data_IF_504343398478
#
_entry.id   IF_504343398478
#
_cell.length_a   1.000
_cell.length_b   1.000
_cell.length_c   1.000
_cell.angle_alpha   90.00
_cell.angle_beta   90.00
_cell.angle_gamma   90.00
#
_symmetry.space_group_name_H-M   'P 1'
#
loop_
_entity.id
_entity.type
_entity.pdbx_description
1 polymer ?
#
# COMPACT_ATOMS: atom_id res chain seq x y z
N UNK A 1 -15.09 7.88 -25.17
CA UNK A 1 -13.90 7.19 -24.98
C UNK A 1 -12.99 8.20 -24.33
N UNK A 2 -12.24 6.86 -23.23
CA UNK A 2 -11.01 7.58 -22.21
C UNK A 2 -9.82 7.71 -23.17
N UNK A 3 -8.75 8.54 -22.85
CA UNK A 3 -8.16 9.29 -23.78
C UNK A 3 -7.09 8.75 -22.27
N UNK A 4 -5.87 7.91 -22.92
CA UNK A 4 -5.29 7.42 -21.49
C UNK A 4 -4.12 8.01 -22.52
N UNK A 5 -2.92 8.33 -21.51
CA UNK A 5 -1.63 9.01 -21.44
C UNK A 5 -0.41 8.51 -20.35
N UNK A 6 0.58 8.43 -20.76
CA UNK A 6 1.81 8.08 -19.30
C UNK A 6 1.71 8.36 -17.93
N UNK A 7 1.39 7.92 -17.29
CA UNK A 7 1.43 8.83 -16.02
C UNK A 7 2.90 9.38 -15.93
N UNK A 8 2.82 10.59 -14.70
CA UNK A 8 4.01 11.58 -14.93
C UNK A 8 3.82 12.39 -14.04
N UNK A 9 5.24 13.18 -12.91
CA UNK A 9 5.11 13.62 -12.01
C UNK A 9 4.39 14.58 -11.79
N UNK A 10 3.86 15.54 -12.90
CA UNK A 10 3.14 16.63 -12.90
C UNK A 10 1.63 16.37 -12.80
N UNK A 11 1.26 14.38 -12.27
CA UNK A 11 0.03 14.32 -11.98
C UNK A 11 -0.30 14.32 -10.68
N UNK A 12 0.79 14.26 -10.22
CA UNK A 12 0.51 14.42 -8.79
C UNK A 12 -0.28 14.96 -8.37
N UNK A 13 -0.39 16.31 -8.11
CA UNK A 13 -1.23 17.18 -7.43
C UNK A 13 -3.02 17.14 -7.68
N UNK A 14 -3.31 17.06 -9.26
CA UNK A 14 -4.72 16.92 -9.36
C UNK A 14 -4.99 15.30 -9.71
N UNK A 15 -4.15 14.63 -9.14
CA UNK A 15 -4.39 12.86 -8.55
C UNK A 15 -4.68 12.83 -7.95
N UNK A 16 -4.03 13.43 -6.68
CA UNK A 16 -3.74 13.65 -5.12
C UNK A 16 -5.01 13.88 -4.76
N UNK A 17 -5.69 15.28 -5.42
CA UNK A 17 -7.21 16.17 -5.00
C UNK A 17 -8.42 14.79 -5.35
N UNK A 18 -8.29 13.67 -6.42
CA UNK A 18 -9.35 12.90 -6.65
C UNK A 18 -9.18 11.56 -6.02
N UNK A 19 -7.90 11.34 -5.08
CA UNK A 19 -7.62 10.25 -4.57
C UNK A 19 -7.86 10.69 -3.09
N UNK A 20 -8.31 11.70 -2.44
CA UNK A 20 -8.64 12.46 -1.46
C UNK A 20 -10.44 12.40 -1.82
N UNK A 21 -10.59 12.34 -2.65
CA UNK A 21 -12.34 12.02 -2.61
C UNK A 21 -12.75 11.10 -2.51
N UNK A 22 -12.05 9.79 -2.71
CA UNK A 22 -12.64 8.36 -2.83
C UNK A 22 -12.76 7.82 -1.50
N UNK A 23 -14.09 7.36 -1.16
CA UNK A 23 -14.51 7.31 0.28
C UNK A 23 -13.46 6.38 1.15
N UNK A 24 -12.85 5.00 0.82
CA UNK A 24 -12.01 4.25 1.07
C UNK A 24 -10.18 4.76 0.66
N UNK A 25 -9.29 4.45 1.61
CA UNK A 25 -8.09 4.96 1.47
C UNK A 25 -7.35 3.34 0.94
N UNK A 26 -7.28 3.18 -0.56
CA UNK A 26 -6.43 1.84 -0.47
C UNK A 26 -5.18 2.38 -0.67
N UNK A 27 -3.97 1.49 0.33
CA UNK A 27 -2.70 1.92 -0.28
C UNK A 27 -2.01 1.95 -1.91
N UNK A 28 -2.72 0.58 -2.38
CA UNK A 28 -1.98 0.91 -4.08
C UNK A 28 -2.62 2.15 -4.77
N UNK A 29 -3.42 2.92 -4.58
CA UNK A 29 -3.52 3.94 -5.22
C UNK A 29 -3.22 5.48 -4.81
N UNK A 30 -2.77 5.41 -3.37
CA UNK A 30 -2.07 6.41 -3.60
C UNK A 30 -0.96 6.93 -5.12
N UNK A 31 -0.33 8.21 -5.10
CA UNK A 31 0.13 8.36 -5.81
C UNK A 31 1.48 7.96 -5.99
N UNK A 32 1.89 7.81 -4.80
CA UNK A 32 3.43 7.45 -4.73
C UNK A 32 3.48 5.30 -5.41
N UNK A 33 2.00 4.67 -5.13
CA UNK A 33 2.16 3.61 -5.97
C UNK A 33 2.29 3.66 -6.98
N UNK A 34 1.47 4.44 -7.21
CA UNK A 34 1.45 4.43 -8.68
C UNK A 34 2.85 4.57 -9.40
N UNK A 35 3.66 5.72 -9.17
CA UNK A 35 4.84 6.36 -9.50
C UNK A 35 5.80 5.67 -9.34
N UNK A 36 5.68 5.45 -7.99
CA UNK A 36 7.13 4.75 -7.40
C UNK A 36 7.45 3.50 -8.05
N UNK A 37 6.47 2.75 -8.50
CA UNK A 37 6.83 1.39 -9.14
C UNK A 37 6.63 1.75 -10.73
N UNK A 38 6.87 2.96 -11.41
CA UNK A 38 6.76 3.08 -12.24
C UNK A 38 7.55 2.25 -13.73
N UNK A 39 8.71 1.98 -12.80
CA UNK A 39 9.25 1.64 -13.46
C UNK A 39 8.90 -0.11 -14.38
N UNK A 40 8.85 -0.76 -13.36
CA UNK A 40 8.09 -2.22 -13.76
C UNK A 40 6.85 -2.18 -13.43
N UNK A 41 6.28 -1.18 -12.97
CA UNK A 41 4.47 -1.09 -13.11
C UNK A 41 4.26 0.13 -14.10
N UNK A 42 4.85 0.41 -15.23
CA UNK A 42 4.11 1.55 -16.07
C UNK A 42 2.55 1.72 -15.41
N UNK A 43 2.07 2.65 -15.61
CA UNK A 43 0.70 3.50 -15.89
C UNK A 43 0.48 4.29 -16.33
N UNK A 44 -0.67 4.56 -17.10
CA UNK A 44 -1.56 5.12 -18.26
C UNK A 44 -2.82 5.81 -16.83
N UNK A 45 -2.80 7.19 -17.75
CA UNK A 45 -4.22 7.95 -16.61
C UNK A 45 -5.08 8.11 -17.92
N UNK A 46 -6.20 8.13 -17.37
CA UNK A 46 -7.61 9.09 -18.23
C UNK A 46 -8.36 9.81 -17.54
N UNK A 47 -8.56 10.43 -17.73
CA UNK A 47 -9.34 11.82 -16.84
C UNK A 47 -11.05 12.19 -17.11
N UNK A 48 -11.85 11.94 -16.96
CA UNK A 48 -13.27 12.31 -17.02
C UNK A 48 -13.67 14.05 -15.74
N UNK A 49 -14.84 14.43 -16.19
CA UNK A 49 -14.80 14.91 -14.96
C UNK A 49 -14.89 14.95 -13.68
N UNK A 50 -15.36 13.86 -13.00
CA UNK A 50 -14.85 12.98 -11.14
C UNK A 50 -14.13 12.24 -11.07
N UNK A 51 -13.65 11.62 -12.11
CA UNK A 51 -12.64 10.22 -11.83
C UNK A 51 -11.68 10.45 -12.82
N UNK A 52 -10.38 9.94 -12.64
CA UNK A 52 -9.09 9.48 -13.22
C UNK A 52 -9.34 7.92 -13.22
N UNK A 53 -8.78 7.36 -14.34
CA UNK A 53 -9.13 6.06 -14.55
C UNK A 53 -7.35 5.57 -15.09
N UNK A 54 -7.56 4.53 -14.51
CA UNK A 54 -6.20 4.09 -14.33
C UNK A 54 -5.93 2.37 -15.64
N UNK A 55 -4.75 2.40 -15.86
CA UNK A 55 -4.75 1.18 -16.90
C UNK A 55 -3.08 1.03 -16.58
N UNK A 56 -2.94 -0.10 -16.06
CA UNK A 56 -1.55 -0.98 -16.05
C UNK A 56 -1.25 -1.77 -17.06
N UNK A 57 0.55 -1.14 -17.46
CA UNK A 57 1.07 -2.34 -18.42
C UNK A 57 2.07 -3.04 -17.78
N UNK A 58 1.99 -3.48 -16.57
CA UNK A 58 3.10 -3.90 -15.67
C UNK A 58 3.10 -5.46 -15.99
N UNK A 59 2.80 -6.11 -14.69
CA UNK A 59 2.70 -7.66 -14.09
C UNK A 59 1.29 -7.96 -14.09
N UNK A 60 0.44 -7.19 -14.12
CA UNK A 60 -1.07 -7.64 -14.52
C UNK A 60 -1.33 -6.00 -15.60
N UNK A 61 -1.29 -6.62 -16.56
CA UNK A 61 -1.98 -5.09 -17.32
C UNK A 61 -3.07 -5.83 -17.42
N UNK A 62 -3.95 -4.51 -17.51
CA UNK A 62 -5.30 -3.97 -17.55
C UNK A 62 -5.54 -2.99 -16.91
N UNK A 63 -6.99 -2.83 -17.06
CA UNK A 63 -7.61 -1.47 -16.64
C UNK A 63 -8.16 -1.22 -14.95
N UNK A 64 -7.43 -0.82 -14.32
CA UNK A 64 -7.62 -0.82 -12.95
C UNK A 64 -8.47 -0.39 -12.65
N UNK A 65 -9.61 -0.01 -11.27
CA UNK A 65 -10.70 0.67 -10.86
C UNK A 65 -9.86 2.50 -11.02
N UNK A 66 -11.04 3.17 -10.79
CA UNK A 66 -10.72 4.46 -11.04
C UNK A 66 -10.38 5.06 -9.78
N UNK A 67 -10.26 6.15 -9.38
CA UNK A 67 -10.10 7.27 -7.98
C UNK A 67 -10.92 8.35 -8.35
N UNK A 68 -11.63 8.53 -7.29
CA UNK A 68 -12.06 10.35 -7.54
C UNK A 68 -13.50 9.76 -6.38
N UNK A 69 -14.43 10.58 -7.10
CA UNK A 69 -16.15 10.79 -6.38
C UNK A 69 -16.97 9.13 -6.84
N UNK A 70 -16.28 8.01 -5.84
CA UNK A 70 -17.52 6.75 -6.38
C UNK A 70 -18.73 7.13 -6.11
N UNK A 71 -19.19 8.00 -5.10
CA UNK A 71 -20.56 8.54 -4.51
C UNK A 71 -21.12 8.97 -5.80
N UNK A 72 -20.67 9.49 -6.49
CA UNK A 72 -21.55 10.64 -7.59
C UNK A 72 -21.54 9.70 -9.17
N UNK A 73 -20.41 8.80 -9.20
CA UNK A 73 -20.27 8.34 -10.27
C UNK A 73 -21.64 7.14 -10.53
N UNK A 74 -22.03 7.53 -11.72
CA UNK A 74 -22.98 6.55 -12.57
C UNK A 74 -22.12 5.25 -13.23
N UNK A 75 -22.09 4.32 -12.30
CA UNK A 75 -21.16 3.11 -12.92
C UNK A 75 -21.81 2.28 -13.88
N UNK A 76 -23.28 2.79 -14.25
CA UNK A 76 -23.81 1.67 -15.33
C UNK A 76 -23.65 2.85 -16.51
N UNK A 77 -23.55 3.60 -16.62
CA UNK A 77 -23.09 4.85 -17.70
C UNK A 77 -21.43 4.32 -17.71
N UNK A 78 -20.87 4.89 -17.11
CA UNK A 78 -19.21 4.49 -17.46
C UNK A 78 -19.01 3.33 -17.79
N UNK A 79 -18.78 2.35 -17.01
CA UNK A 79 -18.89 0.69 -17.60
C UNK A 79 -19.59 0.62 -19.53
N UNK A 80 -20.14 0.96 -19.06
CA UNK A 80 -21.38 0.90 -20.54
C UNK A 80 -20.76 1.94 -21.84
N UNK A 81 -20.19 2.78 -21.45
CA UNK A 81 -19.38 3.89 -22.24
C UNK A 81 -17.90 3.17 -22.32
N UNK A 82 -17.33 3.15 -21.84
CA UNK A 82 -16.20 2.82 -21.61
C UNK A 82 -15.50 1.53 -22.00
N UNK A 83 -16.29 0.45 -21.54
CA UNK A 83 -15.80 -1.26 -21.80
C UNK A 83 -16.82 -1.66 -22.74
N UNK A 84 -16.26 -2.90 -23.34
CA UNK A 84 -16.70 -4.03 -24.36
C UNK A 84 -16.23 -5.24 -23.37
N UNK A 85 -17.38 -6.36 -23.75
CA UNK A 85 -17.37 -7.49 -23.27
C UNK A 85 -16.05 -8.28 -23.33
N UNK A 86 -15.74 -9.04 -22.02
CA UNK A 86 -14.29 -9.29 -21.95
C UNK A 86 -13.17 -8.44 -21.61
N UNK A 87 -13.43 -7.19 -21.92
CA UNK A 87 -12.76 -6.38 -21.00
C UNK A 87 -13.21 -6.56 -18.91
N UNK A 88 -12.06 -6.58 -18.57
CA UNK A 88 -11.40 -6.76 -17.49
C UNK A 88 -10.84 -5.66 -16.74
N UNK A 89 -11.45 -5.06 -14.89
CA UNK A 89 -10.87 -3.97 -14.35
C UNK A 89 -10.33 -5.45 -13.10
N UNK A 90 -9.18 -4.77 -12.75
CA UNK A 90 -8.08 -5.18 -11.58
C UNK A 90 -8.71 -4.31 -10.21
N UNK A 91 -7.82 -5.10 -9.16
CA UNK A 91 -8.08 -4.39 -8.00
C UNK A 91 -9.01 -3.60 -7.74
N UNK A 92 -10.29 -4.16 -8.34
CA UNK A 92 -11.57 -2.91 -7.89
C UNK A 92 -11.72 -3.21 -6.33
N UNK A 93 -11.79 -2.01 -5.97
CA UNK A 93 -12.12 -2.19 -4.34
C UNK A 93 -13.57 -2.74 -4.09
N UNK A 94 -13.98 -3.42 -2.81
CA UNK A 94 -15.36 -3.43 -2.84
C UNK A 94 -16.43 -2.38 -2.31
N UNK A 95 -15.81 -0.99 -2.00
CA UNK A 95 -16.91 -0.14 -2.09
C UNK A 95 -16.97 0.31 -3.05
N UNK A 96 -16.42 -0.16 -4.25
CA UNK A 96 -17.10 0.46 -5.70
C UNK A 96 -18.04 -0.29 -6.14
N UNK A 97 -17.64 -1.92 -6.14
CA UNK A 97 -18.53 -3.20 -6.19
C UNK A 97 -19.88 -3.37 -5.95
N UNK A 98 -19.62 -2.74 -4.25
CA UNK A 98 -21.02 -2.33 -3.49
C UNK A 98 -21.94 -1.57 -4.36
N UNK A 99 -21.28 -0.38 -5.02
CA UNK A 99 -22.70 0.76 -5.84
C UNK A 99 -23.00 0.58 -7.19
N UNK A 100 -22.33 -1.36 -7.78
CA UNK A 100 -22.80 -1.65 -8.87
C UNK A 100 -24.55 -2.21 -9.06
N UNK A 101 -25.44 -1.25 -9.52
CA UNK A 101 -26.72 -1.41 -9.77
C UNK A 101 -27.15 -3.08 -9.85
N UNK A 102 -28.21 -3.71 -9.63
CA UNK A 102 -28.90 -5.33 -10.15
C UNK A 102 -28.40 -5.59 -11.17
N UNK A 103 -28.68 -4.39 -12.33
CA UNK A 103 -28.72 -4.28 -13.63
C UNK A 103 -27.44 -4.76 -14.25
N UNK A 104 -26.28 -3.66 -13.65
CA UNK A 104 -25.15 -4.21 -13.43
C UNK A 104 -24.33 -5.61 -13.47
N UNK A 105 -24.98 -5.48 -12.28
CA UNK A 105 -24.27 -7.01 -11.36
C UNK A 105 -24.79 -8.33 -12.11
N UNK A 106 -25.52 -8.22 -12.88
CA UNK A 106 -26.02 -8.99 -13.61
C UNK A 106 -25.07 -9.42 -15.17
N UNK A 107 -24.40 -8.37 -15.61
CA UNK A 107 -23.57 -8.13 -16.56
C UNK A 107 -22.14 -8.28 -16.29
N UNK A 108 -21.87 -8.30 -15.00
CA UNK A 108 -20.63 -8.53 -14.49
C UNK A 108 -20.08 -9.67 -14.33
N UNK A 109 -19.01 -10.37 -13.81
CA UNK A 109 -18.93 -11.22 -13.26
C UNK A 109 -17.65 -10.70 -12.08
N UNK A 110 -18.11 -10.86 -10.45
CA UNK A 110 -17.14 -10.09 -9.84
C UNK A 110 -16.62 -11.70 -9.00
N UNK A 111 -15.26 -11.43 -8.96
CA UNK A 111 -14.31 -12.86 -7.87
C UNK A 111 -13.54 -11.90 -6.99
N UNK A 112 -13.22 -12.72 -6.14
CA UNK A 112 -13.02 -11.80 -5.31
C UNK A 112 -10.95 -12.08 -5.42
N UNK A 113 -10.35 -11.09 -5.63
CA UNK A 113 -9.26 -11.19 -5.64
C UNK A 113 -7.73 -11.03 -3.84
N UNK A 114 -7.98 -12.54 -3.20
CA UNK A 114 -7.88 -12.50 -2.12
C UNK A 114 -6.19 -12.24 -1.47
N UNK A 115 -5.68 -12.44 -2.49
CA UNK A 115 -4.11 -11.63 -2.75
C UNK A 115 -3.86 -10.44 -2.45
N UNK A 116 -4.42 -9.72 -3.00
CA UNK A 116 -4.66 -8.59 -3.56
C UNK A 116 -5.40 -7.78 -2.13
N UNK A 117 -5.35 -8.28 -1.44
CA UNK A 117 -6.60 -7.20 0.05
C UNK A 117 -5.98 -6.75 1.01
N UNK A 118 -5.84 -5.29 1.08
CA UNK A 118 -5.48 -5.09 1.92
C UNK A 118 -5.19 -4.81 3.70
N UNK A 119 -4.61 -4.89 4.75
CA UNK A 119 -4.92 -5.27 5.91
C UNK A 119 -4.60 -3.67 6.66
N UNK A 120 -5.72 -3.19 7.42
CA UNK A 120 -5.85 -2.36 7.96
C UNK A 120 -6.07 -2.60 9.20
N UNK A 121 -5.00 -2.01 10.35
CA UNK A 121 -5.21 -1.84 11.64
C UNK A 121 -5.13 -1.00 12.60
N UNK A 122 -5.45 -0.89 13.86
CA UNK A 122 -5.75 0.11 14.28
C UNK A 122 -4.27 0.36 15.24
N UNK A 123 -4.28 1.43 14.98
CA UNK A 123 -2.85 2.58 15.81
C UNK A 123 -3.09 2.17 17.15
N UNK A 124 -3.72 2.70 17.55
CA UNK A 124 -3.67 2.58 19.13
C UNK A 124 -3.71 0.90 19.73
N UNK A 125 -4.07 0.12 18.99
CA UNK A 125 -4.18 -1.77 19.62
C UNK A 125 -2.60 -1.59 18.80
N UNK A 126 -1.60 -1.48 18.01
CA UNK A 126 -0.82 -2.00 17.86
C UNK A 126 0.79 -0.70 18.98
N UNK A 127 0.52 0.12 19.28
CA UNK A 127 0.90 0.53 20.32
C UNK A 127 0.44 0.17 21.26
N UNK A 128 -0.58 -0.14 21.72
CA UNK A 128 -0.64 -0.63 23.27
C UNK A 128 -0.33 -2.36 23.13
N UNK A 129 -0.42 -2.81 22.67
CA UNK A 129 -0.17 -4.26 22.38
C UNK A 129 -0.76 -4.98 23.32
N UNK A 130 -2.19 -5.03 23.54
CA UNK A 130 -3.10 -5.04 25.08
C UNK A 130 -3.09 -6.37 24.80
N UNK A 131 -3.65 -7.14 26.47
CA UNK A 131 -4.31 -8.61 25.74
C UNK A 131 -3.53 -9.96 25.43
N UNK A 132 -4.44 -11.20 25.68
CA UNK A 132 -3.40 -12.33 25.29
C UNK A 132 -3.03 -12.49 23.52
N UNK A 133 -4.19 -12.15 23.35
CA UNK A 133 -3.34 -12.32 21.34
C UNK A 133 -2.43 -11.20 21.23
N UNK A 134 -1.60 -10.47 21.75
CA UNK A 134 -0.48 -9.62 21.64
C UNK A 134 0.50 -10.44 22.26
N UNK A 135 0.48 -11.54 23.24
CA UNK A 135 1.18 -11.88 24.20
C UNK A 135 2.48 -11.59 23.56
N UNK A 136 2.59 -12.81 22.44
CA UNK A 136 3.69 -13.28 21.95
C UNK A 136 4.55 -11.53 21.26
N UNK A 137 3.78 -10.70 20.50
CA UNK A 137 4.37 -9.23 20.23
C UNK A 137 5.01 -8.84 21.16
N UNK A 138 4.15 -8.50 22.38
CA UNK A 138 5.22 -7.90 23.34
C UNK A 138 6.46 -8.85 23.70
N UNK A 139 5.91 -9.85 23.73
CA UNK A 139 7.63 -11.10 24.19
C UNK A 139 8.62 -10.36 23.16
N UNK A 140 8.41 -10.37 22.16
CA UNK A 140 9.24 -10.29 21.48
C UNK A 140 10.00 -8.52 21.04
N UNK A 141 8.73 -7.51 20.97
CA UNK A 141 9.62 -6.53 21.82
C UNK A 141 10.28 -6.18 22.72
N UNK A 142 10.05 -6.62 23.99
CA UNK A 142 10.95 -7.30 25.16
C UNK A 142 11.98 -7.55 25.15
N UNK A 143 12.50 -8.77 24.13
CA UNK A 143 13.16 -9.47 24.14
C UNK A 143 14.06 -8.54 23.20
N UNK A 144 13.96 -7.50 22.39
CA UNK A 144 14.76 -6.81 21.49
C UNK A 144 15.33 -5.38 22.72
N UNK A 145 14.14 -4.86 23.36
CA UNK A 145 14.54 -4.15 24.47
C UNK A 145 15.52 -4.07 25.55
N UNK A 146 15.51 -5.31 25.89
CA UNK A 146 16.45 -5.99 27.29
C UNK A 146 18.15 -6.86 26.27
N UNK A 147 18.01 -6.61 24.86
CA UNK A 147 19.36 -7.49 24.36
C UNK A 147 19.68 -6.79 23.87
N UNK A 148 19.85 -5.67 23.75
CA UNK A 148 20.40 -4.58 23.17
C UNK A 148 20.40 -3.13 23.27
N UNK A 149 21.24 -1.94 23.67
CA UNK A 149 21.15 -0.81 23.84
C UNK A 149 20.45 -0.14 22.38
N UNK A 150 19.42 0.09 22.41
CA UNK A 150 18.24 0.46 20.91
C UNK A 150 18.09 1.98 21.18
N UNK A 151 17.80 2.64 20.19
CA UNK A 151 17.51 4.07 19.29
C UNK A 151 16.60 3.96 19.00
N UNK A 152 15.86 4.78 18.65
CA UNK A 152 14.93 5.26 17.75
C UNK A 152 14.90 6.15 17.34
N UNK A 153 15.14 6.48 15.84
CA UNK A 153 15.57 7.96 15.45
C UNK A 153 14.82 8.22 14.11
N UNK A 154 13.83 9.11 14.16
CA UNK A 154 13.09 9.63 13.19
C UNK A 154 13.69 9.83 11.79
N UNK A 155 13.73 9.67 10.75
CA UNK A 155 14.18 9.96 9.77
C UNK A 155 14.05 11.06 8.80
N UNK A 156 15.41 11.85 8.68
CA UNK A 156 15.43 13.37 8.55
C UNK A 156 16.56 13.25 6.58
N UNK A 157 16.40 13.50 6.15
CA UNK A 157 17.31 13.47 4.67
C UNK A 157 18.78 13.56 4.66
N UNK A 158 19.30 13.58 5.94
CA UNK A 158 20.75 13.80 6.54
C UNK A 158 20.72 12.13 6.55
N UNK A 159 20.38 11.21 7.00
CA UNK A 159 19.94 9.98 7.54
C UNK A 159 20.16 8.89 6.41
N UNK A 160 19.35 9.39 5.26
CA UNK A 160 19.02 8.82 3.72
C UNK A 160 20.73 8.05 3.23
N UNK A 161 21.88 8.56 3.74
CA UNK A 161 22.72 7.26 3.12
C UNK A 161 23.46 6.23 4.20
N UNK A 162 22.78 6.87 5.77
CA UNK A 162 22.91 5.46 6.48
C UNK A 162 21.66 4.42 6.06
N UNK A 163 20.53 4.92 5.66
CA UNK A 163 19.32 3.84 5.34
C UNK A 163 19.42 3.39 3.76
N UNK A 164 19.85 4.07 3.18
CA UNK A 164 20.58 3.35 1.87
C UNK A 164 22.01 2.06 2.05
N UNK A 165 22.78 2.45 3.17
CA UNK A 165 23.62 1.31 3.68
C UNK A 165 23.35 -0.10 3.93
N UNK A 166 22.03 0.60 5.19
CA UNK A 166 21.61 -0.62 5.75
C UNK A 166 20.78 -1.32 4.29
N UNK A 167 20.02 -0.80 3.38
CA UNK A 167 19.04 -1.44 2.57
C UNK A 167 20.09 -2.05 1.50
N UNK A 168 21.15 -1.86 1.09
CA UNK A 168 22.19 -2.52 0.20
C UNK A 168 22.43 -3.87 1.15
N UNK A 169 23.01 -3.55 2.87
CA UNK A 169 23.30 -4.77 3.67
C UNK A 169 22.08 -5.82 3.68
N UNK A 170 21.20 -5.60 4.16
CA UNK A 170 19.69 -6.18 4.01
C UNK A 170 19.45 -6.84 2.14
N UNK A 171 19.53 -6.45 1.46
CA UNK A 171 18.97 -7.40 0.07
C UNK A 171 20.62 -8.09 0.18
N UNK A 172 21.93 -7.80 0.51
CA UNK A 172 22.93 -8.61 0.14
C UNK A 172 22.48 -9.75 0.92
N UNK A 173 22.04 -9.83 2.18
CA UNK A 173 21.75 -10.90 3.33
C UNK A 173 20.41 -11.80 2.44
N UNK A 174 19.77 -11.16 1.86
CA UNK A 174 18.56 -12.02 1.47
C UNK A 174 18.65 -12.62 0.03
N UNK A 175 20.15 -12.20 -0.74
CA UNK A 175 20.17 -12.84 -2.08
C UNK A 175 20.87 -14.29 -1.94
N UNK A 176 19.93 -15.49 -1.92
CA UNK A 176 19.91 -16.45 -2.28
C UNK A 176 19.06 -16.75 -3.98
N UNK A 177 19.19 -15.49 -4.19
CA UNK A 177 18.62 -15.70 -5.87
C UNK A 177 18.24 -14.70 -6.12
N UNK A 178 18.29 -14.01 -7.46
CA UNK A 178 17.75 -13.30 -8.38
C UNK A 178 16.08 -12.64 -7.70
N UNK A 179 15.51 -11.92 -7.31
CA UNK A 179 14.22 -11.74 -7.10
C UNK A 179 14.37 -10.23 -7.70
N UNK A 180 13.34 -10.49 -8.80
CA UNK A 180 12.95 -8.80 -9.59
C UNK A 180 12.16 -8.24 -8.98
N UNK A 181 11.66 -8.72 -7.83
CA UNK A 181 10.77 -8.04 -6.91
C UNK A 181 11.54 -7.02 -5.75
N UNK A 182 12.56 -7.73 -5.55
CA UNK A 182 13.39 -6.91 -4.77
C UNK A 182 14.09 -5.86 -5.19
N UNK A 183 14.75 -5.98 -6.41
CA UNK A 183 15.22 -4.85 -7.04
C UNK A 183 13.92 -3.84 -7.06
N UNK A 184 12.96 -4.03 -7.74
CA UNK A 184 12.45 -3.32 -8.02
C UNK A 184 11.51 -2.26 -6.59
N UNK A 185 11.86 -2.92 -5.58
CA UNK A 185 11.32 -2.14 -4.68
C UNK A 185 12.41 -1.88 -4.32
N UNK A 186 13.57 -1.98 -4.28
CA UNK A 186 14.87 -1.21 -3.98
C UNK A 186 14.65 0.25 -5.03
N UNK A 187 14.39 0.12 -6.26
CA UNK A 187 14.38 1.72 -6.60
C UNK A 187 13.09 2.63 -6.13
N UNK A 188 12.13 1.75 -6.32
CA UNK A 188 10.84 2.15 -5.33
C UNK A 188 11.31 3.21 -3.67
N UNK A 189 12.29 2.63 -3.23
CA UNK A 189 12.68 3.12 -2.34
C UNK A 189 13.57 4.17 -1.96
N UNK A 190 14.57 4.34 -3.29
CA UNK A 190 15.54 5.17 -3.29
C UNK A 190 14.76 6.41 -4.27
N UNK A 191 13.55 5.87 -5.09
CA UNK A 191 12.46 7.38 -5.54
C UNK A 191 11.49 8.01 -4.55
N UNK A 192 11.14 7.01 -3.36
CA UNK A 192 10.54 7.35 -1.94
C UNK A 192 11.35 8.55 -1.49
N UNK A 193 12.77 8.28 -1.20
CA UNK A 193 13.87 9.41 -0.88
C UNK A 193 14.29 10.77 -1.58
N UNK A 194 14.61 10.63 -2.73
CA UNK A 194 14.68 11.65 -3.93
C UNK A 194 13.14 12.42 -3.78
N UNK A 195 12.13 12.08 -3.50
CA UNK A 195 11.10 13.11 -3.26
C UNK A 195 10.50 13.02 -2.03
N UNK A 196 10.72 13.43 -0.70
CA UNK A 196 10.46 12.94 0.13
C UNK A 196 9.65 14.48 1.00
N UNK A 197 10.23 15.55 0.28
CA UNK A 197 9.83 16.69 0.63
C UNK A 197 8.59 17.08 -0.21
N UNK A 198 8.32 16.22 -1.18
CA UNK A 198 7.26 16.09 -1.88
C UNK A 198 6.18 15.13 -1.99
N UNK A 199 6.14 14.17 -0.95
CA UNK A 199 5.00 13.45 -1.03
C UNK A 199 5.29 13.81 0.92
N UNK A 200 3.88 12.71 1.14
CA UNK A 200 3.53 12.74 2.53
C UNK A 200 4.06 11.68 3.15
N UNK A 201 5.35 11.69 3.23
CA UNK A 201 6.11 10.99 4.18
C UNK A 201 6.80 10.92 5.68
N UNK A 202 6.92 9.86 6.04
CA UNK A 202 7.45 9.71 7.75
C UNK A 202 8.32 8.25 7.24
N UNK A 203 9.21 8.40 8.05
CA UNK A 203 10.01 7.32 8.61
C UNK A 203 10.92 7.58 10.04
N UNK A 204 11.58 6.08 9.95
CA UNK A 204 12.35 6.10 11.07
C UNK A 204 13.16 4.85 11.08
N UNK A 205 14.43 5.42 11.50
CA UNK A 205 15.92 4.18 11.52
C UNK A 205 15.46 3.52 13.29
N UNK A 206 15.98 2.04 13.36
CA UNK A 206 15.72 1.54 14.53
C UNK A 206 17.42 1.18 14.70
N UNK A 207 18.16 1.18 15.62
CA UNK A 207 19.48 1.57 15.98
C UNK A 207 19.41 0.36 16.84
N UNK A 208 20.71 -0.19 17.29
CA UNK A 208 20.85 -1.41 18.38
C UNK A 208 22.65 -1.47 18.42
N UNK A 209 22.97 -0.99 19.50
CA UNK A 209 24.64 -1.17 19.69
C UNK A 209 25.05 -0.94 19.07
N UNK A 210 24.62 0.84 18.42
CA UNK A 210 25.05 1.74 17.98
C UNK A 210 25.13 1.56 16.36
N UNK A 211 24.43 0.62 15.70
CA UNK A 211 24.33 0.07 14.01
C UNK A 211 22.65 0.37 14.14
N UNK A 212 22.66 0.62 12.80
CA UNK A 212 21.06 0.31 11.77
C UNK A 212 20.75 -0.87 11.61
N UNK A 213 19.80 -1.27 12.36
CA UNK A 213 18.82 -2.75 12.55
C UNK A 213 17.82 -2.95 11.84
N UNK A 214 17.16 -1.61 11.39
CA UNK A 214 15.71 -1.56 10.72
C UNK A 214 15.56 -0.21 9.88
N UNK A 215 14.98 0.20 9.48
CA UNK A 215 14.10 1.12 9.23
C UNK A 215 12.41 1.06 8.44
N UNK A 216 12.10 1.99 8.92
CA UNK A 216 10.60 2.11 8.35
C UNK A 216 10.61 3.71 7.46
N UNK A 217 9.37 3.23 6.52
CA UNK A 217 9.17 4.44 5.52
C UNK A 217 7.45 4.42 5.95
N UNK A 218 6.89 5.01 5.56
CA UNK A 218 5.33 5.01 6.20
C UNK A 218 4.68 6.72 4.86
N UNK A 219 3.70 6.42 4.11
CA UNK A 219 3.32 7.84 3.43
C UNK A 219 1.48 7.80 3.94
N UNK A 220 1.51 9.12 4.70
CA UNK A 220 0.09 9.27 4.96
C UNK A 220 -0.89 9.84 3.88
N UNK A 221 -1.79 8.46 3.88
CA UNK A 221 -2.99 8.19 2.46
C UNK A 221 -3.97 9.40 3.26
N UNK A 222 -4.42 9.84 4.08
CA UNK A 222 -5.34 10.64 4.67
C UNK A 222 -5.10 11.34 6.29
N UNK A 223 -5.92 12.00 6.99
CA UNK A 223 -5.51 12.94 8.39
C UNK A 223 -5.98 11.20 9.25
N UNK A 224 -6.05 10.29 9.06
CA UNK A 224 -6.48 9.55 9.97
C UNK A 224 -5.91 7.91 9.28
N UNK A 225 -5.20 7.87 8.55
CA UNK A 225 -4.75 6.58 7.56
C UNK A 225 -3.10 6.73 7.27
N UNK A 226 -2.30 5.75 8.13
CA UNK A 226 -0.55 5.62 7.63
C UNK A 226 -0.98 4.54 6.86
N UNK A 227 0.12 4.52 5.87
CA UNK A 227 0.43 2.81 5.04
C UNK A 227 2.01 2.89 5.44
N UNK A 228 2.19 1.45 5.43
CA UNK A 228 3.72 1.35 5.75
C UNK A 228 4.42 0.87 4.52
N UNK A 229 5.31 1.46 3.91
CA UNK A 229 5.29 1.48 2.61
C UNK A 229 6.76 0.26 2.77
N UNK A 230 7.54 0.60 3.31
CA UNK A 230 8.71 -0.07 3.12
C UNK A 230 8.91 -0.17 4.82
N UNK A 231 9.11 -1.77 5.70
CA UNK A 231 9.46 -2.19 6.88
C UNK A 231 10.32 -3.06 6.87
N UNK A 232 11.85 -3.15 6.93
CA UNK A 232 13.08 -3.94 7.15
C UNK A 232 13.59 -3.95 8.09
N UNK A 233 13.93 -5.23 8.55
CA UNK A 233 14.89 -5.37 9.85
C UNK A 233 16.12 -6.61 9.84
N UNK A 234 17.04 -6.40 10.83
CA UNK A 234 17.56 -7.64 10.37
C UNK A 234 17.14 -8.87 11.93
N UNK A 235 16.82 -10.13 11.29
CA UNK A 235 16.85 -11.43 12.12
C UNK A 235 17.27 -12.08 13.13
N UNK A 236 19.01 -11.03 12.88
CA UNK A 236 19.62 -11.58 13.69
C UNK A 236 19.41 -10.89 15.48
N UNK A 237 18.74 -9.40 15.35
CA UNK A 237 18.22 -8.84 16.21
C UNK A 237 16.37 -9.13 16.16
N UNK A 238 16.33 -10.71 17.36
CA UNK A 238 14.85 -11.08 17.69
C UNK A 238 14.12 -10.33 18.13
N UNK A 239 13.32 -9.60 17.45
CA UNK A 239 11.86 -8.68 17.58
C UNK A 239 12.54 -7.41 17.14
N UNK A 240 13.19 -7.29 16.24
CA UNK A 240 13.55 -6.18 15.92
C UNK A 240 12.60 -5.17 14.78
N UNK A 241 12.04 -6.08 14.13
CA UNK A 241 10.53 -5.74 13.83
C UNK A 241 9.21 -5.25 14.11
N UNK A 242 9.05 -6.19 15.41
CA UNK A 242 8.01 -5.70 16.39
C UNK A 242 8.55 -4.61 16.92
N UNK A 243 9.35 -4.42 17.26
CA UNK A 243 10.23 -3.41 18.19
C UNK A 243 10.03 -2.20 17.10
N UNK A 244 10.33 -2.12 16.35
CA UNK A 244 10.25 -1.04 14.77
C UNK A 244 8.79 -0.78 14.44
N UNK A 245 8.03 -1.62 14.79
CA UNK A 245 6.56 -1.02 13.92
C UNK A 245 6.04 -0.47 15.01
N UNK A 246 6.37 -0.79 16.57
CA UNK A 246 5.62 -0.22 17.99
C UNK A 246 6.51 0.77 17.52
N UNK A 247 7.57 1.12 17.94
CA UNK A 247 8.16 2.55 18.32
C UNK A 247 7.48 3.29 17.19
N UNK A 248 7.91 3.13 16.33
CA UNK A 248 7.48 4.15 14.85
C UNK A 248 5.53 4.72 15.41
N UNK A 249 4.94 3.65 15.22
CA UNK A 249 3.62 4.35 15.41
C UNK A 249 3.22 4.63 16.78
N UNK A 250 4.17 4.78 17.81
CA UNK A 250 4.21 4.93 19.51
C UNK A 250 4.73 6.82 19.11
N UNK A 251 5.73 7.02 18.02
CA UNK A 251 6.36 8.35 17.84
C UNK A 251 6.01 9.17 17.02
N UNK A 252 5.48 8.16 15.72
CA UNK A 252 4.78 9.83 14.58
C UNK A 252 3.54 8.91 14.26
N UNK A 253 3.37 8.13 14.76
CA UNK A 253 1.52 7.39 14.16
C UNK A 253 0.48 7.39 15.20
N UNK A 254 1.10 8.32 16.13
CA UNK A 254 -0.29 7.89 17.26
C UNK A 254 -1.25 9.07 17.21
N UNK A 255 -1.22 10.19 16.37
CA UNK A 255 -2.34 10.96 16.27
C UNK A 255 -3.28 10.59 14.79
N UNK A 256 -2.63 8.83 14.04
CA UNK A 256 -3.42 8.39 13.12
C UNK A 256 -4.62 7.04 14.08
N UNK A 257 -5.56 6.83 13.20
CA UNK A 257 -6.02 5.75 13.80
C UNK A 257 -6.00 4.75 13.11
N UNK A 258 -5.47 4.70 12.16
CA UNK A 258 -5.54 3.17 11.04
C UNK A 258 -4.11 2.92 10.70
N UNK A 259 -3.43 2.11 10.35
CA UNK A 259 -2.72 1.88 9.63
C UNK A 259 -2.62 0.89 8.74
N UNK A 260 -2.83 0.72 7.45
CA UNK A 260 -2.72 -0.01 6.38
C UNK A 260 -0.99 -0.68 5.95
N UNK A 261 -1.24 -2.11 6.27
CA UNK A 261 0.10 -3.03 5.74
C UNK A 261 0.31 -3.55 4.44
N UNK A 262 -0.58 -2.92 3.53
CA UNK A 262 -0.69 -3.81 2.21
C UNK A 262 -1.00 -4.99 2.05
N UNK A 263 -1.34 -5.70 1.06
CA UNK A 263 -1.67 -6.79 0.58
C UNK A 263 -0.11 -8.08 0.95
N UNK A 264 -0.68 -9.35 0.93
CA UNK A 264 0.18 -10.33 0.91
C UNK A 264 0.72 -10.75 -0.15
N UNK A 265 0.55 -10.44 -1.58
CA UNK A 265 0.33 -11.05 -2.61
C UNK A 265 0.49 -12.75 -2.43
N UNK A 266 -0.57 -13.17 -1.76
CA UNK A 266 -0.55 -14.74 -2.27
C UNK A 266 0.46 -15.51 -1.69
N UNK A 267 1.67 -14.80 -0.54
CA UNK A 267 2.34 -15.51 0.00
C UNK A 267 1.86 -15.56 1.50
N UNK A 268 2.23 -17.17 1.87
CA UNK A 268 1.33 -17.67 3.13
C UNK A 268 2.06 -16.97 4.21
N UNK A 269 3.38 -17.21 4.73
CA UNK A 269 4.11 -16.81 5.76
C UNK A 269 4.09 -15.12 5.54
N UNK A 270 3.61 -14.42 4.84
CA UNK A 270 3.66 -12.71 4.98
C UNK A 270 1.99 -12.54 5.54
N UNK A 271 1.38 -13.64 4.53
CA UNK A 271 -0.37 -13.56 4.95
C UNK A 271 -0.95 -13.94 6.54
N UNK A 272 0.74 -14.51 7.03
CA UNK A 272 0.18 -15.14 8.64
C UNK A 272 0.76 -14.10 9.57
N UNK A 273 2.09 -13.46 8.98
CA UNK A 273 2.93 -12.47 10.17
C UNK A 273 1.49 -11.34 10.04
N UNK A 274 0.81 -10.91 9.10
CA UNK A 274 -0.06 -9.77 8.78
C UNK A 274 -1.15 -9.95 9.70
N UNK A 275 -1.79 -11.43 9.18
CA UNK A 275 -3.32 -11.84 10.09
C UNK A 275 -2.70 -11.94 11.59
N UNK A 276 -1.47 -12.71 12.08
CA UNK A 276 -1.03 -12.26 13.63
C UNK A 276 -1.05 -10.99 14.29
N UNK A 277 -1.33 -9.73 14.00
CA UNK A 277 -1.45 -8.20 14.52
C UNK A 277 -2.87 -8.18 13.88
N UNK A 278 -3.91 -8.57 14.16
CA UNK A 278 -5.52 -9.36 14.20
C UNK A 278 -5.86 -7.52 13.83
N UNK A 279 -6.28 -7.82 12.20
CA UNK A 279 -6.15 -6.79 11.69
C UNK A 279 -8.07 -5.84 11.46
N UNK A 280 -7.97 -4.98 11.82
CA UNK A 280 -9.58 -4.47 12.10
C UNK A 280 -10.48 -4.57 11.08
N UNK A 281 -10.00 -4.55 9.83
CA UNK A 281 -10.70 -4.87 8.54
C UNK A 281 -9.81 -5.41 7.50
N UNK A 282 -9.96 -6.48 6.40
CA UNK A 282 -9.32 -6.68 5.21
C UNK A 282 -10.15 -5.35 4.30
N UNK A 283 -9.56 -4.55 3.65
CA UNK A 283 -9.87 -4.26 2.61
C UNK A 283 -9.76 -4.40 1.34
N UNK A 284 -11.07 -5.30 0.90
CA UNK A 284 -11.62 -6.33 -0.19
C UNK A 284 -10.98 -6.01 -1.57
N UNK A 285 -10.41 -6.39 -2.64
CA UNK A 285 -10.29 -6.13 -3.64
C UNK A 285 -11.36 -7.62 -4.77
N UNK A 286 -11.47 -6.80 -5.59
CA UNK A 286 -12.30 -7.88 -6.72
C UNK A 286 -11.58 -7.59 -8.03
N UNK A 287 -11.89 -9.18 -8.95
CA UNK A 287 -11.35 -8.97 -10.26
C UNK A 287 -12.84 -8.76 -11.23
N UNK A 288 -13.59 -7.70 -11.76
CA UNK A 288 -14.99 -7.36 -12.75
C UNK A 288 -14.79 -7.82 -14.12
N UNK A 289 -14.87 -8.69 -14.47
CA UNK A 289 -15.19 -9.02 -15.81
C UNK A 289 -16.48 -8.60 -16.41
N UNK A 290 -16.52 -7.61 -17.64
CA UNK A 290 -17.38 -7.87 -18.71
C UNK A 290 -18.26 -8.72 -19.20
N UNK A 291 -18.93 -9.66 -19.13
CA UNK A 291 -19.80 -10.15 -19.77
C UNK A 291 -20.70 -10.33 -21.21
N UNK A 292 -21.48 -9.58 -20.66
CA UNK A 292 -22.30 -9.02 -21.88
C UNK A 292 -22.47 -7.53 -21.99
N UNK A 293 -22.69 -7.21 -23.96
CA UNK A 293 -23.24 -5.48 -24.23
C UNK A 293 -23.79 -4.68 -23.09
N UNK A 294 -23.67 -3.62 -22.29
CA UNK A 294 -24.31 -3.39 -21.79
C UNK A 294 -25.02 -2.31 -22.37
N UNK A 295 -26.38 -3.14 -22.88
CA UNK A 295 -26.83 -2.51 -23.76
C UNK A 295 -27.75 -0.92 -23.53
N UNK A 296 -27.78 -0.11 -24.46
CA UNK A 296 -28.43 0.89 -24.58
C UNK A 296 -30.34 0.74 -23.90
N UNK A 297 -30.76 1.13 -22.55
CA UNK A 297 -32.02 1.18 -22.26
C UNK A 297 -33.05 2.41 -23.29
#
# INVERSE_FOLDING_TARGET
MLSFRPLTWEDRVPYSELYGRTSVKYAEYSFFSLWGWGDTNPMELAWDDTLCWLRSHGNKPGFCSPVGDWDAADWDALLREHFAPGDVLLDVPEAVVERFSDSLAARVQVTEDRDEWEYLHSVPELIALKGSRFAQKRAYVRSFQSSCDWEYVPLLPEDFPELLDFQAEWLRRREAGPSLSLEDEDRAIRRALERWDDLPFLGALLRADGTTVGYTIAEELDAKTLDIRFEKALEDYAGSYQALNQLFLQNQGSDYAWVNREEDMGNPGLREAKLSYHPVRLLKKYRVEILSALRQG
#
